data_IF_046621853806
#
_entry.id   IF_046621853806
#
_cell.length_a   1.000
_cell.length_b   1.000
_cell.length_c   1.000
_cell.angle_alpha   90.00
_cell.angle_beta   90.00
_cell.angle_gamma   90.00
#
_symmetry.space_group_name_H-M   'P 1'
#
loop_
_entity.id
_entity.type
_entity.pdbx_description
1 polymer ?
#
# COMPACT_ATOMS: atom_id res chain seq x y z
N UNK A 1 -23.33 -28.91 45.83
CA UNK A 1 -22.21 -29.27 44.64
C UNK A 1 -22.53 -28.09 43.70
N UNK A 2 -21.73 -26.94 44.16
CA UNK A 2 -21.88 -25.63 43.11
C UNK A 2 -20.35 -25.91 42.52
N UNK A 3 -19.92 -26.29 41.39
CA UNK A 3 -18.63 -25.98 40.55
C UNK A 3 -18.34 -24.71 40.33
N UNK A 4 -17.32 -24.12 41.13
CA UNK A 4 -16.68 -23.05 40.63
C UNK A 4 -16.30 -23.03 39.75
N UNK A 5 -16.54 -22.17 38.40
CA UNK A 5 -16.50 -21.96 36.68
C UNK A 5 -15.03 -21.26 36.58
N UNK A 6 -13.84 -21.83 36.78
CA UNK A 6 -12.60 -21.37 36.33
C UNK A 6 -12.69 -20.06 35.53
N UNK A 7 -12.78 -18.75 35.85
CA UNK A 7 -12.60 -17.78 35.25
C UNK A 7 -10.80 -17.98 34.86
N UNK A 8 -10.48 -17.49 33.33
CA UNK A 8 -8.80 -17.94 33.19
C UNK A 8 -8.53 -15.76 33.26
N UNK A 9 -7.59 -16.30 34.32
CA UNK A 9 -6.86 -15.41 34.87
C UNK A 9 -6.66 -14.54 34.27
N UNK A 10 -6.89 -12.97 34.54
CA UNK A 10 -6.86 -11.76 33.86
C UNK A 10 -5.27 -11.32 34.52
N UNK A 11 -4.91 -10.63 33.24
CA UNK A 11 -3.23 -10.21 33.60
C UNK A 11 -2.82 -9.13 34.64
N UNK A 12 -2.61 -8.92 35.71
CA UNK A 12 -2.13 -8.09 36.78
C UNK A 12 -1.80 -6.85 35.91
N UNK A 13 -2.35 -5.13 36.21
CA UNK A 13 -1.75 -4.42 35.34
C UNK A 13 -0.41 -4.34 36.18
N UNK A 14 0.53 -4.18 35.32
CA UNK A 14 2.10 -4.03 34.87
C UNK A 14 2.41 -2.94 35.68
N UNK A 15 2.99 -2.28 36.22
CA UNK A 15 2.78 -1.05 36.86
C UNK A 15 4.21 -0.20 35.86
N UNK A 16 3.98 0.63 35.65
CA UNK A 16 4.37 2.68 35.26
C UNK A 16 5.87 1.69 34.75
N UNK A 17 6.70 0.80 35.60
CA UNK A 17 8.30 0.71 34.92
C UNK A 17 8.24 -1.13 34.89
N UNK A 18 7.46 -1.65 34.56
CA UNK A 18 7.34 -3.00 34.25
C UNK A 18 8.17 -3.47 33.08
N UNK A 19 9.45 -4.08 33.24
CA UNK A 19 10.63 -4.19 31.85
C UNK A 19 9.70 -5.59 31.23
N UNK A 20 8.98 -4.88 29.92
CA UNK A 20 8.15 -5.94 29.06
C UNK A 20 9.79 -6.40 28.24
N UNK A 21 9.85 -7.65 27.81
CA UNK A 21 10.61 -8.64 27.12
C UNK A 21 10.34 -8.20 25.61
N UNK A 22 11.53 -8.41 24.99
CA UNK A 22 11.58 -7.45 23.58
C UNK A 22 10.14 -7.99 22.75
N UNK A 23 10.08 -9.58 22.89
CA UNK A 23 9.54 -10.32 22.30
C UNK A 23 7.81 -10.31 22.61
N UNK A 24 8.02 -10.05 23.80
CA UNK A 24 6.33 -9.66 24.13
C UNK A 24 5.76 -7.84 23.43
N UNK A 25 6.87 -7.47 23.37
CA UNK A 25 6.14 -5.92 22.63
C UNK A 25 6.00 -6.33 21.11
N UNK A 26 6.56 -6.61 20.59
CA UNK A 26 6.62 -7.18 19.19
C UNK A 26 5.09 -8.29 18.90
N UNK A 27 4.68 -8.99 19.59
CA UNK A 27 3.91 -9.79 19.75
C UNK A 27 2.41 -8.45 19.84
N UNK A 28 2.72 -7.66 20.86
CA UNK A 28 1.74 -6.81 21.20
C UNK A 28 1.32 -5.87 19.88
N UNK A 29 2.54 -5.41 19.42
CA UNK A 29 2.33 -4.32 17.61
C UNK A 29 1.95 -5.72 16.38
N UNK A 30 2.18 -7.07 16.84
CA UNK A 30 1.30 -7.68 15.61
C UNK A 30 0.30 -8.23 15.92
N UNK A 31 -0.23 -8.29 17.18
CA UNK A 31 -2.00 -8.30 17.42
C UNK A 31 -2.54 -6.60 16.55
N UNK A 32 -1.95 -5.70 16.85
CA UNK A 32 -2.81 -4.25 16.37
C UNK A 32 -2.29 -4.26 15.14
N UNK A 33 -1.60 -4.71 14.59
CA UNK A 33 -1.29 -4.85 12.58
C UNK A 33 -2.10 -6.11 12.56
N UNK A 34 -2.36 -7.23 12.90
CA UNK A 34 -3.64 -8.21 12.93
C UNK A 34 -5.26 -7.39 12.56
N UNK A 35 -5.34 -6.35 13.14
CA UNK A 35 -6.55 -5.69 12.91
C UNK A 35 -6.83 -5.56 14.24
N UNK A 36 -6.31 -6.15 15.48
CA UNK A 36 -7.60 -5.97 16.91
C UNK A 36 -7.37 -4.66 17.26
N UNK A 37 -8.36 -4.27 17.88
CA UNK A 37 -8.33 -2.42 17.98
C UNK A 37 -7.62 -2.32 18.58
N UNK A 38 -7.25 -1.31 19.27
CA UNK A 38 -5.88 -1.07 20.68
C UNK A 38 -6.20 -1.32 21.76
N UNK A 39 -7.94 -0.97 22.06
CA UNK A 39 -8.52 -1.11 23.25
C UNK A 39 -8.26 -2.07 23.74
N UNK A 40 -9.11 -3.64 22.59
CA UNK A 40 -8.93 -5.31 23.29
C UNK A 40 -7.32 -5.70 23.60
N UNK A 41 -6.53 -4.92 22.75
CA UNK A 41 -5.40 -5.55 22.82
C UNK A 41 -4.58 -5.24 24.00
N UNK A 42 -4.99 -3.65 24.74
CA UNK A 42 -4.74 -3.05 25.74
C UNK A 42 -5.43 -4.02 27.41
N UNK A 43 -6.68 -4.08 27.04
CA UNK A 43 -7.11 -5.33 28.09
C UNK A 43 -6.69 -6.83 28.09
N UNK A 44 -6.43 -7.18 26.56
CA UNK A 44 -6.09 -8.72 26.80
C UNK A 44 -4.83 -8.99 27.66
N UNK A 45 -3.81 -8.00 27.27
CA UNK A 45 -2.57 -8.20 27.57
C UNK A 45 -2.31 -7.74 29.60
N UNK A 46 -3.34 -6.35 29.51
CA UNK A 46 -3.03 -5.91 30.80
C UNK A 46 -2.28 -4.55 31.03
N UNK A 47 -2.07 -4.23 30.13
CA UNK A 47 -1.19 -2.62 30.12
C UNK A 47 -1.62 -1.18 29.90
N UNK A 48 -1.04 -0.71 29.56
CA UNK A 48 -1.27 1.11 29.68
C UNK A 48 -1.48 0.98 28.22
N UNK A 49 -2.40 1.81 27.50
CA UNK A 49 -2.38 2.54 26.66
C UNK A 49 -1.31 3.23 25.89
N UNK A 50 -0.75 4.24 26.71
CA UNK A 50 0.44 4.52 26.39
C UNK A 50 1.88 4.07 26.30
N UNK A 51 1.43 2.98 26.79
CA UNK A 51 2.78 1.78 26.71
C UNK A 51 2.72 1.41 25.18
N UNK A 52 1.67 0.23 25.04
CA UNK A 52 1.25 0.29 23.75
C UNK A 52 1.39 1.05 22.48
N UNK A 53 1.10 2.40 22.57
CA UNK A 53 1.12 3.59 21.64
C UNK A 53 2.82 3.35 21.72
N UNK A 54 3.69 4.18 22.40
CA UNK A 54 4.93 3.91 22.49
C UNK A 54 5.66 2.74 21.51
N UNK A 55 5.57 1.72 21.48
CA UNK A 55 5.53 0.52 21.21
C UNK A 55 5.01 0.95 19.88
N UNK A 56 4.28 0.96 19.53
CA UNK A 56 3.18 0.95 18.43
C UNK A 56 4.50 2.49 17.40
N UNK A 57 5.23 3.21 18.02
CA UNK A 57 5.59 4.16 17.47
C UNK A 57 7.30 3.42 17.11
N UNK A 58 7.83 3.30 18.02
CA UNK A 58 9.02 2.19 17.94
C UNK A 58 9.32 1.33 17.08
N UNK A 59 8.32 0.32 17.13
CA UNK A 59 8.39 -1.09 16.81
C UNK A 59 7.00 -1.36 15.49
N UNK A 60 6.49 -0.38 15.05
CA UNK A 60 5.44 -0.52 13.89
C UNK A 60 5.56 -0.36 12.60
N UNK A 61 5.35 -1.07 12.44
CA UNK A 61 5.60 -1.18 10.65
C UNK A 61 4.80 -0.10 10.21
N UNK A 62 5.83 0.20 8.76
CA UNK A 62 4.61 0.85 7.65
C UNK A 62 3.27 0.29 7.69
N UNK A 63 2.81 -0.76 8.06
CA UNK A 63 1.39 -0.98 8.10
C UNK A 63 0.87 -0.13 9.08
N UNK A 64 1.20 -0.15 9.91
CA UNK A 64 0.56 0.17 11.14
C UNK A 64 0.69 1.91 11.37
N UNK A 65 2.22 2.16 10.50
CA UNK A 65 1.46 4.40 10.21
C UNK A 65 0.83 4.22 9.04
N UNK A 66 0.13 3.51 7.80
CA UNK A 66 -1.26 3.56 7.19
C UNK A 66 -1.80 3.33 7.99
N UNK A 67 -2.38 2.55 9.39
CA UNK A 67 -3.38 2.47 9.81
C UNK A 67 -3.82 3.51 10.98
N UNK A 68 -2.50 4.45 11.14
CA UNK A 68 -2.98 5.26 12.11
C UNK A 68 -3.39 6.38 12.03
N UNK A 69 -2.92 7.27 10.55
CA UNK A 69 -2.68 8.24 9.75
C UNK A 69 -3.95 8.22 8.90
N UNK A 70 -4.59 8.49 8.66
CA UNK A 70 -5.54 8.81 7.40
C UNK A 70 -4.49 8.99 6.54
N UNK A 71 -3.99 8.41 5.79
CA UNK A 71 -2.51 9.10 4.85
C UNK A 71 -3.72 9.06 3.33
N UNK A 72 -3.50 10.45 3.48
CA UNK A 72 -4.09 10.25 1.34
C UNK A 72 -2.85 9.97 0.69
N UNK A 73 -3.27 9.33 -0.19
CA UNK A 73 -2.17 8.77 -1.46
C UNK A 73 -1.70 10.06 -1.80
N UNK A 74 -0.69 10.02 -2.18
CA UNK A 74 0.17 11.54 -3.11
C UNK A 74 -0.98 11.83 -4.51
N UNK A 75 -2.13 10.94 -5.05
CA UNK A 75 -2.42 10.63 -6.33
C UNK A 75 -4.11 11.16 -5.85
N UNK A 76 -4.64 11.01 -4.43
CA UNK A 76 -5.35 11.27 -4.04
C UNK A 76 -5.35 13.14 -3.42
N UNK A 77 -4.33 13.38 -3.06
CA UNK A 77 -3.63 14.61 -2.49
C UNK A 77 -3.51 15.89 -3.51
N UNK A 78 -3.46 15.20 -5.18
CA UNK A 78 -3.52 16.07 -6.44
C UNK A 78 -4.77 15.77 -6.80
N UNK A 79 -5.46 15.13 -6.37
CA UNK A 79 -6.65 15.20 -6.83
C UNK A 79 -7.51 16.28 -6.26
N UNK A 80 -7.48 16.10 -5.00
CA UNK A 80 -8.43 17.03 -4.19
C UNK A 80 -7.68 18.57 -4.39
N UNK A 81 -6.45 19.07 -4.71
CA UNK A 81 -5.67 20.03 -5.02
C UNK A 81 -6.50 20.96 -6.31
N UNK A 82 -6.79 19.60 -7.27
CA UNK A 82 -6.83 19.70 -8.64
C UNK A 82 -8.45 20.54 -8.96
N UNK A 83 -9.54 19.48 -7.73
CA UNK A 83 -11.16 20.30 -7.74
C UNK A 83 -10.54 21.77 -6.95
N UNK A 84 -9.87 21.36 -6.01
CA UNK A 84 -9.67 23.15 -5.14
C UNK A 84 -9.51 24.64 -5.81
N UNK A 85 -8.74 23.75 -7.08
CA UNK A 85 -8.14 25.35 -7.90
C UNK A 85 -9.41 25.37 -8.97
N UNK A 86 -9.89 24.54 -9.07
CA UNK A 86 -10.76 24.47 -10.53
C UNK A 86 -12.15 24.30 -9.88
N UNK A 87 -12.11 24.85 -8.96
CA UNK A 87 -13.36 25.80 -8.03
C UNK A 87 -14.62 24.87 -7.97
N UNK A 88 -14.18 23.46 -7.83
CA UNK A 88 -15.30 22.71 -7.71
C UNK A 88 -15.84 22.33 -6.72
N UNK A 89 -14.71 22.74 -5.57
CA UNK A 89 -14.99 22.62 -3.99
C UNK A 89 -14.32 23.73 -3.12
N UNK A 90 -15.04 23.78 -2.35
CA UNK A 90 -14.68 24.71 -1.40
C UNK A 90 -13.66 24.22 -0.22
N UNK A 91 -12.59 25.18 0.26
CA UNK A 91 -11.77 24.94 1.47
C UNK A 91 -13.05 24.45 2.03
N UNK A 92 -13.79 24.41 2.74
CA UNK A 92 -15.04 24.29 3.97
C UNK A 92 -15.73 22.78 3.28
N UNK A 93 -16.17 22.56 2.39
CA UNK A 93 -16.58 21.19 1.64
C UNK A 93 -15.67 20.52 1.46
N UNK A 94 -14.64 20.65 1.13
CA UNK A 94 -13.34 19.43 1.17
C UNK A 94 -12.73 19.17 2.77
N UNK A 95 -13.23 20.23 3.83
CA UNK A 95 -12.64 19.77 5.28
C UNK A 95 -13.55 18.61 5.64
N UNK A 96 -15.02 18.90 5.42
CA UNK A 96 -16.11 18.20 5.92
C UNK A 96 -16.08 16.65 4.46
N UNK A 97 -15.89 16.60 3.25
CA UNK A 97 -15.97 15.47 2.80
C UNK A 97 -14.65 14.25 2.93
N UNK A 98 -13.60 15.15 3.16
CA UNK A 98 -12.23 14.60 3.58
C UNK A 98 -12.07 14.29 5.20
N UNK A 99 -12.80 14.94 6.20
CA UNK A 99 -12.34 14.69 7.45
C UNK A 99 -10.88 15.66 7.67
N UNK A 100 -10.86 16.43 7.52
CA UNK A 100 -9.67 16.74 7.64
C UNK A 100 -9.75 17.80 8.76
N UNK A 101 -8.41 18.63 9.64
CA UNK A 101 -8.77 18.92 10.60
C UNK A 101 -8.16 20.64 10.54
N UNK A 102 -7.56 20.83 9.58
CA UNK A 102 -7.17 22.34 9.23
C UNK A 102 -7.00 22.66 7.83
N UNK A 103 -7.49 23.50 7.65
CA UNK A 103 -7.06 24.34 6.20
C UNK A 103 -5.72 24.42 5.31
N UNK A 104 -4.95 24.39 6.81
CA UNK A 104 -3.32 24.66 6.42
C UNK A 104 -3.11 23.54 6.09
N UNK A 105 -4.02 21.82 6.03
CA UNK A 105 -3.23 21.08 5.59
C UNK A 105 -4.20 21.05 3.71
N UNK A 106 -4.85 22.04 3.54
CA UNK A 106 -5.26 21.56 2.12
C UNK A 106 -4.35 22.67 1.44
N UNK A 107 -4.02 24.25 2.00
CA UNK A 107 -3.34 25.15 1.27
C UNK A 107 -1.73 24.37 1.21
N UNK A 108 -1.07 24.11 1.89
CA UNK A 108 0.19 23.05 2.10
C UNK A 108 -0.11 21.88 0.47
N UNK A 109 -1.17 21.16 0.38
CA UNK A 109 -1.15 20.08 -0.52
C UNK A 109 -1.29 21.19 -2.10
N UNK A 110 -2.08 22.23 -2.16
CA UNK A 110 -2.27 23.18 -3.23
C UNK A 110 -0.73 24.06 -3.57
N UNK A 111 -0.15 24.31 -2.81
CA UNK A 111 1.16 24.99 -3.07
C UNK A 111 1.87 24.01 -3.45
N UNK A 112 2.11 22.52 -2.98
CA UNK A 112 2.86 21.60 -3.40
C UNK A 112 2.59 21.17 -4.95
N UNK A 113 1.06 21.11 -5.14
CA UNK A 113 0.74 20.81 -6.30
C UNK A 113 1.50 21.62 -7.52
N UNK A 114 0.74 22.89 -7.04
CA UNK A 114 1.61 24.19 -8.02
C UNK A 114 3.52 24.13 -7.93
N UNK A 115 3.83 23.58 -7.52
CA UNK A 115 4.79 23.87 -7.15
C UNK A 115 5.58 22.67 -8.32
N UNK A 116 4.69 21.34 -8.33
CA UNK A 116 5.16 20.19 -9.17
C UNK A 116 4.52 20.93 -10.99
N UNK A 117 3.66 21.37 -10.60
CA UNK A 117 3.10 22.32 -12.01
C UNK A 117 4.30 23.08 -12.81
N UNK A 118 4.75 24.35 -11.73
CA UNK A 118 6.35 24.98 -12.70
C UNK A 118 7.20 24.13 -12.51
N UNK A 119 7.43 23.09 -11.90
CA UNK A 119 8.70 22.40 -11.80
C UNK A 119 8.03 20.87 -12.75
N UNK A 120 8.08 20.99 -14.05
CA UNK A 120 7.78 20.38 -14.72
C UNK A 120 8.23 18.92 -14.68
N UNK A 121 7.69 17.78 -14.70
CA UNK A 121 7.56 16.69 -13.79
C UNK A 121 8.70 16.03 -13.97
N UNK A 122 8.70 16.01 -12.09
CA UNK A 122 9.89 15.76 -11.65
C UNK A 122 10.93 14.55 -12.41
N UNK A 123 12.07 15.22 -12.61
CA UNK A 123 12.77 13.79 -13.64
C UNK A 123 12.75 12.61 -12.54
N UNK A 124 12.24 11.81 -13.27
CA UNK A 124 11.87 9.64 -12.68
C UNK A 124 12.77 9.85 -12.02
N UNK A 125 12.43 10.03 -10.27
CA UNK A 125 13.64 9.88 -9.37
C UNK A 125 14.17 8.86 -9.80
N UNK A 126 16.19 8.81 -10.18
CA UNK A 126 17.27 8.39 -10.34
C UNK A 126 17.08 7.61 -8.90
N UNK A 127 16.87 6.55 -8.18
CA UNK A 127 17.59 5.55 -7.59
C UNK A 127 19.00 5.41 -8.41
N UNK A 128 19.74 5.56 -7.81
CA UNK A 128 21.40 5.99 -8.37
C UNK A 128 21.90 4.66 -8.92
N UNK A 129 21.06 3.52 -8.95
CA UNK A 129 21.37 2.28 -9.57
C UNK A 129 20.78 1.88 -10.39
N UNK A 130 19.53 2.42 -10.80
CA UNK A 130 19.10 1.36 -12.06
C UNK A 130 18.94 1.86 -13.41
N UNK A 131 19.74 2.85 -14.17
CA UNK A 131 19.71 3.65 -15.34
C UNK A 131 20.26 2.27 -16.50
N UNK A 132 21.01 1.52 -16.02
CA UNK A 132 21.43 0.36 -17.20
C UNK A 132 20.46 -1.02 -17.01
N UNK A 133 19.56 -1.31 -15.93
CA UNK A 133 18.64 -2.42 -15.76
C UNK A 133 17.32 -1.65 -16.57
N UNK A 134 17.23 -0.53 -16.24
CA UNK A 134 15.79 0.06 -17.10
C UNK A 134 16.51 0.02 -18.77
N UNK A 135 17.61 0.26 -19.72
CA UNK A 135 17.88 0.35 -20.45
C UNK A 135 18.06 -1.25 -21.05
N UNK A 136 18.80 -1.89 -20.53
CA UNK A 136 18.57 -3.25 -20.83
C UNK A 136 17.14 -4.01 -20.70
N UNK A 137 16.87 -3.92 -19.78
CA UNK A 137 15.14 -4.44 -19.43
C UNK A 137 14.55 -3.71 -21.16
N UNK A 138 14.37 -2.27 -21.24
CA UNK A 138 13.69 -2.32 -22.51
C UNK A 138 14.55 -2.91 -23.87
N UNK A 139 15.74 -3.29 -24.03
CA UNK A 139 16.53 -3.62 -25.45
C UNK A 139 15.75 -5.21 -25.22
N UNK A 140 15.79 -5.74 -24.06
CA UNK A 140 15.17 -7.10 -24.26
C UNK A 140 14.04 -7.06 -24.10
N UNK A 141 12.89 -6.36 -23.69
CA UNK A 141 11.59 -6.47 -24.07
C UNK A 141 11.67 -6.07 -25.91
N UNK A 142 12.38 -5.24 -26.23
CA UNK A 142 12.15 -4.96 -27.66
C UNK A 142 12.93 -6.26 -28.54
N UNK A 143 13.89 -6.96 -27.82
CA UNK A 143 14.14 -8.30 -28.64
C UNK A 143 13.36 -9.11 -28.84
N UNK A 144 12.79 -8.95 -27.53
CA UNK A 144 11.46 -10.44 -27.28
C UNK A 144 10.33 -9.93 -28.44
N UNK A 145 9.98 -8.89 -28.31
CA UNK A 145 8.72 -8.35 -29.63
C UNK A 145 9.16 -8.76 -31.17
N UNK A 146 10.48 -8.33 -30.74
CA UNK A 146 10.72 -8.68 -32.56
C UNK A 146 11.21 -10.45 -32.68
N UNK A 147 11.38 -10.93 -32.07
CA UNK A 147 11.53 -12.95 -31.72
C UNK A 147 9.91 -12.86 -31.74
N UNK A 148 8.75 -12.66 -31.20
CA UNK A 148 7.33 -13.16 -31.37
C UNK A 148 7.03 -12.92 -33.02
N UNK A 149 7.41 -11.65 -33.15
CA UNK A 149 6.93 -11.21 -35.01
C UNK A 149 7.41 -12.18 -36.06
N UNK A 150 8.90 -12.16 -35.93
CA UNK A 150 9.85 -13.25 -36.84
C UNK A 150 8.80 -14.56 -36.66
N UNK A 151 8.65 -14.98 -35.38
CA UNK A 151 7.93 -16.53 -35.42
C UNK A 151 6.47 -16.42 -35.81
N UNK A 152 6.07 -15.15 -35.54
CA UNK A 152 4.41 -14.96 -36.44
C UNK A 152 4.64 -15.27 -37.80
N UNK A 153 5.99 -14.34 -38.54
CA UNK A 153 5.78 -14.51 -39.97
C UNK A 153 6.37 -15.68 -40.62
N UNK A 154 7.13 -16.72 -39.82
CA UNK A 154 7.36 -18.06 -40.05
C UNK A 154 6.61 -18.76 -40.15
N UNK A 155 5.44 -18.64 -38.85
CA UNK A 155 4.60 -19.45 -39.01
C UNK A 155 3.55 -19.28 -40.29
N UNK A 156 3.20 -17.68 -40.35
CA UNK A 156 2.65 -17.26 -41.63
C UNK A 156 3.07 -18.39 -42.98
N UNK A 157 4.62 -18.26 -43.11
CA UNK A 157 5.40 -19.10 -44.11
C UNK A 157 4.98 -20.31 -44.59
N UNK A 158 4.96 -21.09 -42.93
CA UNK A 158 4.76 -22.38 -43.19
C UNK A 158 3.35 -22.61 -43.03
N UNK A 159 2.60 -22.01 -42.83
CA UNK A 159 1.12 -22.49 -43.55
C UNK A 159 0.47 -22.35 -45.15
N UNK A 160 1.34 -21.25 -45.48
CA UNK A 160 1.10 -21.23 -46.94
C UNK A 160 1.69 -22.16 -47.60
N UNK A 161 2.85 -22.62 -47.18
CA UNK A 161 4.07 -23.40 -48.26
C UNK A 161 3.34 -25.19 -48.22
N UNK A 162 3.21 -25.14 -46.73
CA UNK A 162 2.37 -26.78 -46.65
C UNK A 162 1.18 -26.80 -46.76
N UNK A 163 0.31 -25.94 -46.48
CA UNK A 163 -1.43 -25.95 -46.36
C UNK A 163 -1.72 -26.24 -44.90
N UNK A 164 -1.44 -26.84 -43.65
CA UNK A 164 -1.06 -27.05 -42.64
C UNK A 164 -1.84 -25.75 -41.53
N UNK A 165 -2.41 -26.28 -41.10
CA UNK A 165 -3.36 -24.89 -39.84
C UNK A 165 -2.18 -25.59 -38.70
N UNK A 166 -1.46 -25.05 -38.41
CA UNK A 166 -0.21 -24.76 -37.19
C UNK A 166 -0.58 -23.97 -36.16
N UNK A 167 -1.67 -23.24 -36.04
CA UNK A 167 -2.47 -21.73 -35.30
C UNK A 167 -3.69 -23.32 -34.63
N UNK A 168 -3.50 -22.74 -33.08
CA UNK A 168 -4.89 -23.06 -32.59
C UNK A 168 -5.70 -22.69 -32.37
N UNK A 169 -6.70 -22.88 -33.28
CA UNK A 169 -8.06 -22.24 -33.68
C UNK A 169 -8.79 -22.41 -31.73
N UNK A 170 -9.04 -21.30 -31.58
CA UNK A 170 -9.80 -20.82 -30.32
C UNK A 170 -11.30 -21.29 -30.32
N UNK A 171 -11.93 -22.61 -29.64
CA UNK A 171 -13.35 -23.13 -29.83
C UNK A 171 -13.18 -24.82 -29.92
N UNK A 172 -11.86 -25.26 -29.79
CA UNK A 172 -11.47 -26.90 -30.30
C UNK A 172 -12.01 -27.48 -28.36
N UNK A 173 -13.57 -27.88 -28.36
CA UNK A 173 -13.53 -28.74 -27.20
C UNK A 173 -12.92 -29.52 -26.89
N UNK A 174 -12.15 -29.88 -25.62
CA UNK A 174 -11.23 -31.00 -25.46
C UNK A 174 -11.98 -32.15 -25.42
N UNK A 175 -11.31 -33.48 -26.00
CA UNK A 175 -12.93 -34.59 -26.78
C UNK A 175 -12.17 -35.19 -24.88
N UNK A 176 -13.39 -35.69 -24.00
CA UNK A 176 -13.03 -36.48 -23.16
C UNK A 176 -12.43 -38.05 -23.54
#
# INVERSE_FOLDING_TARGET
MPSSVSQPNQPRHLGKNAHYPIAFRRQAVQLVESGVPQGDVVQQLGMSLSTLKGWLQQYGTVVYAHMRRKLFTPAQKHQIARELLDGRLSEEEALLKYNLRLKSTLRGWVTAFQAQEMTGPPPPLTTTAGTNEAAELAAQLRQAHWQIEALHTLIDQAEAAYHLDIRKKAGAKPSK
#
